data_IF_891450226414
#
_entry.id   IF_891450226414
#
_cell.length_a   1.000
_cell.length_b   1.000
_cell.length_c   1.000
_cell.angle_alpha   90.00
_cell.angle_beta   90.00
_cell.angle_gamma   90.00
#
_symmetry.space_group_name_H-M   'P 1'
#
loop_
_entity.id
_entity.type
_entity.pdbx_description
1 polymer ?
#
# COMPACT_ATOMS: atom_id res chain seq x y z
N UNK A 1 -12.11 -40.72 10.77
CA UNK A 1 -12.85 -39.62 10.62
C UNK A 1 -12.11 -38.79 11.26
N UNK A 2 -11.10 -38.89 12.40
CA UNK A 2 -10.00 -38.28 12.62
C UNK A 2 -9.14 -37.12 11.65
N UNK A 3 -9.33 -37.95 10.44
CA UNK A 3 -8.46 -36.88 9.23
C UNK A 3 -9.18 -35.78 9.01
N UNK A 4 -10.29 -35.92 8.62
CA UNK A 4 -11.37 -34.60 8.99
C UNK A 4 -11.42 -33.86 10.21
N UNK A 5 -11.11 -34.31 11.07
CA UNK A 5 -11.04 -33.25 12.15
C UNK A 5 -9.96 -32.73 11.74
N UNK A 6 -8.76 -32.76 11.70
CA UNK A 6 -7.75 -32.12 11.44
C UNK A 6 -7.33 -31.45 10.59
N UNK A 7 -8.32 -31.79 9.10
CA UNK A 7 -8.50 -30.90 8.02
C UNK A 7 -9.36 -29.56 8.39
N UNK A 8 -10.35 -29.86 8.80
CA UNK A 8 -11.29 -28.78 9.89
C UNK A 8 -10.33 -27.81 10.73
N UNK A 9 -9.49 -28.35 11.57
CA UNK A 9 -8.78 -27.58 12.44
C UNK A 9 -7.82 -27.03 11.66
N UNK A 10 -7.00 -27.53 10.45
CA UNK A 10 -6.14 -26.74 10.30
C UNK A 10 -6.93 -25.03 9.32
N UNK A 11 -8.26 -25.45 8.79
CA UNK A 11 -8.59 -24.65 8.12
C UNK A 11 -9.08 -23.16 9.42
N UNK A 12 -9.59 -23.98 10.37
CA UNK A 12 -10.16 -23.29 11.38
C UNK A 12 -8.28 -22.39 11.68
N UNK A 13 -7.43 -22.89 11.89
CA UNK A 13 -6.33 -22.31 12.25
C UNK A 13 -5.30 -21.29 10.67
N UNK A 14 -5.84 -21.91 9.75
CA UNK A 14 -5.69 -20.21 8.83
C UNK A 14 -6.69 -19.57 8.80
N UNK A 15 -7.68 -19.56 9.24
CA UNK A 15 -8.70 -18.09 9.39
C UNK A 15 -8.49 -17.77 11.19
N UNK A 16 -7.03 -17.60 11.38
CA UNK A 16 -6.45 -16.96 12.35
C UNK A 16 -6.57 -15.17 12.24
N UNK A 17 -7.62 -14.97 12.78
CA UNK A 17 -7.97 -13.37 13.10
C UNK A 17 -8.40 -12.47 11.49
N UNK A 18 -9.27 -13.11 11.08
CA UNK A 18 -9.99 -12.10 10.49
C UNK A 18 -11.10 -11.26 11.34
N UNK A 19 -10.87 -10.51 12.12
CA UNK A 19 -11.76 -9.48 12.42
C UNK A 19 -12.41 -9.33 11.55
N UNK A 20 -14.21 -10.02 12.27
CA UNK A 20 -15.00 -9.43 11.20
C UNK A 20 -14.62 -8.49 10.12
N UNK A 21 -14.55 -7.97 8.89
CA UNK A 21 -14.16 -7.45 8.08
C UNK A 21 -12.83 -6.59 7.51
N UNK A 22 -11.74 -7.22 8.19
CA UNK A 22 -11.13 -6.23 8.47
C UNK A 22 -9.45 -7.16 8.17
N UNK A 23 -8.58 -6.46 7.57
CA UNK A 23 -7.08 -7.12 7.99
C UNK A 23 -6.20 -5.76 8.21
N UNK A 24 -5.18 -6.43 9.14
CA UNK A 24 -4.26 -5.29 9.64
C UNK A 24 -3.02 -6.17 8.99
N UNK A 25 -1.99 -4.69 8.91
CA UNK A 25 -0.72 -4.73 8.22
C UNK A 25 0.19 -3.99 9.06
N UNK A 26 0.73 -4.35 10.02
CA UNK A 26 2.17 -3.83 10.93
C UNK A 26 3.18 -3.65 9.80
N UNK A 27 3.74 -2.24 10.15
CA UNK A 27 5.20 -1.18 9.26
C UNK A 27 5.91 -1.75 10.55
N UNK A 28 7.34 -2.16 9.94
CA UNK A 28 8.17 -2.01 10.80
C UNK A 28 9.26 -1.75 9.49
N UNK A 29 10.05 -0.08 9.60
CA UNK A 29 11.15 0.14 8.69
C UNK A 29 12.35 0.94 9.70
N UNK A 30 13.19 1.29 9.23
CA UNK A 30 14.41 2.10 9.96
C UNK A 30 13.85 3.38 9.51
N UNK A 31 13.45 3.96 10.35
CA UNK A 31 12.65 5.29 10.63
C UNK A 31 11.06 5.62 10.63
N UNK A 32 10.37 4.33 9.93
CA UNK A 32 9.05 4.58 9.79
C UNK A 32 8.34 3.20 10.20
N UNK A 33 7.17 3.71 10.57
CA UNK A 33 6.10 2.33 11.81
C UNK A 33 5.06 2.95 11.11
N UNK A 34 4.16 1.80 12.09
CA UNK A 34 2.51 2.14 12.25
C UNK A 34 1.87 1.00 11.76
N UNK A 35 0.44 0.91 11.21
CA UNK A 35 -0.48 -0.28 10.61
C UNK A 35 -0.95 0.24 9.69
N UNK A 36 -1.90 -0.24 8.89
CA UNK A 36 -2.66 0.05 7.58
C UNK A 36 -3.37 -1.05 8.21
N UNK A 37 -5.03 -0.85 8.33
CA UNK A 37 -6.22 -1.34 8.38
C UNK A 37 -7.39 -1.29 6.68
N UNK A 38 -7.26 -2.61 6.44
CA UNK A 38 -7.81 -2.88 4.85
C UNK A 38 -8.77 -4.10 5.28
N UNK A 39 -10.33 -3.32 4.67
CA UNK A 39 -11.39 -4.29 4.11
C UNK A 39 -11.04 -5.57 3.57
N UNK A 40 -11.28 -6.70 4.25
CA UNK A 40 -10.99 -7.60 3.50
C UNK A 40 -12.21 -8.28 2.55
N UNK A 41 -13.03 -7.73 1.87
CA UNK A 41 -13.86 -8.05 1.08
C UNK A 41 -13.30 -7.34 -0.75
N UNK A 42 -13.06 -6.08 0.20
CA UNK A 42 -12.73 -4.99 -1.43
C UNK A 42 -11.44 -4.41 -1.51
N UNK A 43 -10.35 -5.03 -0.40
CA UNK A 43 -9.30 -4.62 -0.55
C UNK A 43 -9.02 -2.85 -0.13
N UNK A 44 -9.85 -1.75 0.17
CA UNK A 44 -10.03 -0.53 0.45
C UNK A 44 -9.47 -0.60 2.04
N UNK A 45 -8.82 0.53 1.82
CA UNK A 45 -8.19 1.19 3.25
C UNK A 45 -9.09 1.62 3.99
N UNK A 46 -9.33 0.76 5.04
CA UNK A 46 -10.87 1.38 6.25
C UNK A 46 -9.65 2.33 7.01
N UNK A 47 -8.44 1.97 7.80
CA UNK A 47 -7.76 2.73 8.37
C UNK A 47 -5.96 2.66 8.50
N UNK A 48 -5.69 3.79 8.72
CA UNK A 48 -4.12 3.61 8.82
C UNK A 48 -3.87 4.87 9.87
N UNK A 49 -2.54 4.55 10.49
CA UNK A 49 -1.62 5.59 11.38
C UNK A 49 0.16 5.34 10.96
N UNK A 50 0.32 6.02 10.54
CA UNK A 50 2.08 5.84 10.03
C UNK A 50 2.94 7.04 10.55
N UNK A 51 4.03 6.10 11.25
CA UNK A 51 4.73 7.21 11.93
C UNK A 51 6.05 7.48 10.82
N UNK A 52 6.59 8.64 11.01
CA UNK A 52 8.45 8.78 10.27
C UNK A 52 8.69 9.88 11.60
N UNK A 53 9.81 8.84 12.09
CA UNK A 53 10.66 9.25 12.87
C UNK A 53 12.16 9.46 12.59
N UNK A 54 12.85 10.18 12.32
CA UNK A 54 14.25 10.01 11.37
C UNK A 54 14.59 12.12 12.36
N UNK A 55 16.09 11.06 12.26
CA UNK A 55 17.28 12.86 12.52
C UNK A 55 16.74 14.08 11.44
N UNK A 56 15.95 13.72 9.88
CA UNK A 56 15.55 14.31 9.53
C UNK A 56 14.08 15.13 9.04
N UNK A 57 13.16 13.94 9.69
CA UNK A 57 11.96 14.18 9.57
C UNK A 57 11.17 13.77 10.67
N UNK A 58 9.66 14.51 11.42
CA UNK A 58 9.03 13.61 12.22
C UNK A 58 7.69 14.07 11.48
N UNK A 59 6.99 12.93 11.35
CA UNK A 59 5.60 13.30 10.27
C UNK A 59 4.72 11.83 10.75
N UNK A 60 2.91 12.59 11.24
CA UNK A 60 2.42 11.41 11.60
C UNK A 60 1.18 11.42 10.38
N UNK A 61 0.84 10.28 9.74
CA UNK A 61 -0.15 10.21 9.07
C UNK A 61 -1.23 9.60 9.28
N UNK A 62 -2.10 10.03 9.88
CA UNK A 62 -3.41 9.23 10.47
C UNK A 62 -4.81 9.07 9.85
N UNK A 63 -5.49 8.22 9.86
CA UNK A 63 -7.56 8.51 8.98
C UNK A 63 -7.75 9.61 9.57
N UNK A 64 -7.87 10.91 10.07
CA UNK A 64 -8.62 11.59 10.51
C UNK A 64 -8.99 13.17 9.65
N UNK A 65 -10.11 13.57 9.74
CA UNK A 65 -10.69 14.71 9.63
C UNK A 65 -11.10 15.47 7.98
N UNK A 66 -10.53 14.88 6.71
CA UNK A 66 -10.64 15.16 5.80
C UNK A 66 -8.92 15.89 5.09
N UNK A 67 -8.63 16.72 6.00
CA UNK A 67 -7.04 17.53 6.09
C UNK A 67 -6.22 16.17 5.84
N UNK A 68 -6.60 14.89 6.09
CA UNK A 68 -5.40 13.64 5.85
C UNK A 68 -6.18 12.96 5.02
N UNK A 69 -6.00 12.12 3.81
CA UNK A 69 -6.35 11.43 3.01
C UNK A 69 -5.82 10.15 2.38
N UNK A 70 -6.26 9.66 1.52
CA UNK A 70 -6.03 8.71 0.02
C UNK A 70 -6.02 9.27 -0.64
N UNK A 71 -5.41 9.60 -1.76
CA UNK A 71 -4.98 10.11 -2.99
C UNK A 71 -5.03 8.99 -4.28
N UNK A 72 -4.80 7.66 -3.76
CA UNK A 72 -4.89 6.53 -5.04
C UNK A 72 -4.46 5.39 -4.23
N UNK A 73 -4.83 4.46 -4.62
CA UNK A 73 -4.93 2.66 -4.20
C UNK A 73 -5.04 2.01 -5.26
N UNK A 74 -3.58 1.45 -5.47
CA UNK A 74 -3.49 -0.07 -6.59
C UNK A 74 -3.63 -1.41 -5.68
N UNK A 75 -2.98 -2.54 -6.74
CA UNK A 75 -3.14 -3.67 -5.82
C UNK A 75 -2.27 -4.53 -7.18
N UNK A 76 -1.36 -5.01 -6.97
CA UNK A 76 -0.18 -5.60 -7.54
C UNK A 76 -0.28 -7.56 -6.90
N UNK A 77 -1.61 -7.27 -6.29
CA UNK A 77 -1.98 -8.96 -5.53
C UNK A 77 -3.40 -9.44 -6.08
N UNK A 78 -3.64 -10.52 -6.32
CA UNK A 78 -5.52 -10.68 -7.16
C UNK A 78 -5.90 -10.38 -6.15
N UNK A 79 -6.41 -11.97 -5.47
CA UNK A 79 -6.73 -12.15 -4.01
C UNK A 79 -6.52 -12.51 -2.87
N UNK A 80 -6.12 -11.11 -2.61
CA UNK A 80 -5.88 -10.84 -1.01
C UNK A 80 -4.02 -10.42 -0.93
N UNK A 81 -3.92 -9.85 0.33
CA UNK A 81 -2.58 -8.93 0.78
C UNK A 81 -2.61 -7.46 0.46
N UNK A 82 -1.57 -6.86 0.87
CA UNK A 82 -1.64 -5.82 1.03
C UNK A 82 -1.87 -4.37 -0.16
N UNK A 83 -2.52 -3.52 0.04
CA UNK A 83 -3.22 -2.73 -0.95
C UNK A 83 -2.14 -1.54 -0.90
N UNK A 84 -1.32 -1.04 -2.42
CA UNK A 84 -0.25 -0.36 -2.18
C UNK A 84 -1.61 1.07 -2.55
N UNK A 85 -1.26 2.22 -1.33
CA UNK A 85 -1.82 3.28 -1.49
C UNK A 85 -0.84 4.82 -1.14
N UNK A 86 -1.17 5.59 -0.97
CA UNK A 86 -0.52 6.94 -1.32
C UNK A 86 -1.86 8.15 -0.60
N UNK A 87 -1.13 8.81 0.44
CA UNK A 87 -2.03 10.13 1.19
C UNK A 87 -1.39 10.98 1.42
N UNK A 88 -1.89 11.69 1.62
CA UNK A 88 -0.93 13.44 2.02
C UNK A 88 -1.83 13.76 3.68
N UNK A 89 -1.04 14.44 4.37
CA UNK A 89 -1.70 14.88 5.47
C UNK A 89 -1.47 16.34 5.30
N UNK A 90 -2.26 17.15 5.64
CA UNK A 90 -2.30 18.55 5.71
C UNK A 90 -2.56 19.93 7.12
N UNK A 91 -3.07 18.77 8.21
CA UNK A 91 -3.04 19.37 9.53
C UNK A 91 -1.97 20.42 9.93
N UNK A 92 -0.75 19.97 9.43
CA UNK A 92 0.21 20.99 9.78
C UNK A 92 0.04 22.29 8.79
N UNK A 93 -0.23 23.23 9.37
CA UNK A 93 0.11 24.73 9.06
C UNK A 93 1.20 24.75 8.00
N UNK A 94 2.56 24.18 8.55
CA UNK A 94 3.32 24.85 7.76
C UNK A 94 3.97 23.52 7.09
N UNK A 95 3.36 23.02 6.56
CA UNK A 95 3.80 21.25 5.46
C UNK A 95 2.74 20.84 5.22
N UNK A 96 2.67 20.75 3.98
CA UNK A 96 2.08 19.62 3.51
C UNK A 96 2.89 17.95 3.61
N UNK A 97 2.40 17.16 3.93
CA UNK A 97 3.42 15.87 3.99
C UNK A 97 2.32 14.96 2.74
N UNK A 98 3.65 14.08 2.15
CA UNK A 98 2.52 13.35 1.21
C UNK A 98 3.35 11.63 1.79
N UNK A 99 2.75 10.82 1.70
CA UNK A 99 3.28 8.83 1.61
C UNK A 99 2.93 8.62 0.10
N UNK A 100 3.52 7.91 0.11
CA UNK A 100 3.47 6.71 -0.76
C UNK A 100 3.54 4.95 -0.35
N UNK A 101 3.15 4.32 -0.22
CA UNK A 101 3.48 2.77 0.14
C UNK A 101 3.18 2.11 -1.02
N UNK A 102 4.30 1.17 -1.30
CA UNK A 102 4.45 0.25 -2.42
C UNK A 102 4.81 -1.60 -1.73
N UNK A 103 3.82 -2.42 -1.92
CA UNK A 103 4.03 -3.36 -1.38
C UNK A 103 4.59 -4.67 -2.40
N UNK A 104 5.47 -5.49 -1.85
CA UNK A 104 6.12 -6.66 -2.57
C UNK A 104 5.72 -8.13 -1.99
N UNK A 105 5.61 -9.08 -2.45
CA UNK A 105 5.47 -10.24 -1.69
C UNK A 105 6.78 -10.78 -0.85
N UNK A 106 6.74 -10.91 -0.33
CA UNK A 106 8.35 -11.81 0.40
C UNK A 106 7.96 -14.03 0.02
N UNK A 107 7.19 -14.06 -0.35
CA UNK A 107 6.92 -15.89 -0.53
C UNK A 107 6.47 -16.01 0.99
N UNK A 108 6.50 -15.44 1.65
CA UNK A 108 5.97 -16.17 3.12
C UNK A 108 4.52 -15.36 3.22
N UNK A 109 3.22 -16.18 3.49
CA UNK A 109 2.16 -15.87 3.94
C UNK A 109 2.15 -14.91 5.25
N UNK A 110 1.28 -13.55 4.57
CA UNK A 110 1.39 -12.68 5.72
C UNK A 110 2.66 -11.76 5.81
N UNK A 111 3.53 -11.93 5.36
CA UNK A 111 4.64 -11.02 5.33
C UNK A 111 4.72 -10.22 3.87
N UNK A 112 5.29 -9.41 3.83
CA UNK A 112 5.37 -8.42 2.76
C UNK A 112 6.68 -7.62 3.15
N UNK A 113 7.07 -7.19 2.05
CA UNK A 113 7.81 -6.26 2.20
C UNK A 113 7.32 -4.89 1.64
N UNK A 114 7.70 -3.99 2.19
CA UNK A 114 7.01 -2.35 1.60
C UNK A 114 8.41 -1.68 1.54
N UNK A 115 8.06 -0.15 0.30
CA UNK A 115 8.54 0.60 0.07
C UNK A 115 8.09 2.24 0.76
N UNK A 116 8.42 2.79 1.09
CA UNK A 116 7.46 4.34 1.21
C UNK A 116 8.17 4.86 0.45
N UNK A 117 7.79 6.25 -0.60
CA UNK A 117 7.97 7.46 -0.66
C UNK A 117 7.02 8.80 0.43
N UNK A 118 8.12 9.74 0.62
CA UNK A 118 7.87 10.75 1.40
C UNK A 118 8.13 11.46 1.02
N UNK A 119 7.16 12.99 1.31
CA UNK A 119 8.04 14.55 0.70
C UNK A 119 7.41 14.85 1.56
N UNK A 120 7.89 16.25 2.11
CA UNK A 120 7.04 17.50 2.69
C UNK A 120 7.70 18.71 2.07
N UNK A 121 6.46 19.39 1.85
CA UNK A 121 7.00 20.97 1.57
C UNK A 121 6.26 21.59 1.68
N UNK A 122 6.41 22.92 1.73
CA UNK A 122 5.87 24.15 2.31
C UNK A 122 4.80 24.16 1.80
N UNK A 123 3.33 24.38 2.91
CA UNK A 123 1.70 24.92 2.73
C UNK A 123 1.88 26.42 1.82
N UNK A 124 0.89 26.01 0.75
CA UNK A 124 0.90 26.81 -0.20
C UNK A 124 0.41 28.26 0.16
N UNK A 125 -0.18 28.43 1.47
CA UNK A 125 -1.07 29.33 2.43
C UNK A 125 -0.06 30.19 3.11
N UNK A 126 1.53 29.45 3.08
CA UNK A 126 2.35 29.91 4.05
C UNK A 126 3.68 30.18 3.80
N UNK A 127 3.56 30.29 1.78
CA UNK A 127 4.82 30.34 1.06
C UNK A 127 5.26 32.07 1.03
N UNK A 128 4.82 32.71 1.80
CA UNK A 128 5.04 34.53 1.79
C UNK A 128 5.15 34.21 3.75
N UNK A 129 5.14 33.41 3.99
CA UNK A 129 5.18 33.70 6.16
C UNK A 129 6.73 34.26 6.39
N UNK A 130 6.76 35.48 6.77
CA UNK A 130 7.81 36.02 7.21
C UNK A 130 8.75 35.33 8.38
N UNK A 131 7.69 34.25 9.29
CA UNK A 131 8.29 33.48 10.41
C UNK A 131 8.61 32.23 10.00
N UNK A 132 8.51 31.87 8.70
CA UNK A 132 8.23 30.36 8.50
C UNK A 132 9.90 29.67 8.10
N UNK A 133 10.96 30.74 9.17
CA UNK A 133 12.16 30.15 8.07
C UNK A 133 12.31 29.48 7.31
N UNK A 134 13.84 29.53 6.76
CA UNK A 134 14.09 28.41 5.53
C UNK A 134 13.02 26.97 5.52
N UNK A 135 12.02 27.19 5.06
CA UNK A 135 11.18 25.72 5.06
C UNK A 135 11.92 25.10 3.88
N UNK A 136 12.87 23.72 4.17
CA UNK A 136 13.53 23.26 2.92
C UNK A 136 12.34 22.13 2.66
N UNK A 137 12.19 21.98 1.55
CA UNK A 137 11.59 20.19 0.49
C UNK A 137 12.40 19.21 0.88
N UNK A 138 11.57 18.16 1.66
CA UNK A 138 12.44 17.44 1.81
C UNK A 138 11.98 15.91 1.01
N UNK A 139 12.47 15.01 0.54
CA UNK A 139 11.94 13.74 0.08
C UNK A 139 13.19 12.73 0.44
N UNK A 140 12.23 11.39 1.27
CA UNK A 140 12.84 10.55 1.30
C UNK A 140 12.53 9.23 1.50
N UNK A 141 12.96 8.33 1.31
CA UNK A 141 13.01 6.59 1.27
C UNK A 141 12.53 6.05 2.06
N UNK A 142 11.89 5.21 2.53
CA UNK A 142 11.93 4.11 3.80
C UNK A 142 11.59 2.65 2.60
N UNK A 143 12.11 1.48 3.86
CA UNK A 143 11.89 0.45 3.57
C UNK A 143 11.55 -0.10 4.47
N UNK A 144 11.09 -1.66 4.60
CA UNK A 144 10.70 -2.46 5.65
C UNK A 144 10.20 -3.63 5.54
N UNK A 145 9.49 -4.11 6.58
CA UNK A 145 8.60 -5.56 6.35
C UNK A 145 7.21 -4.90 6.77
N UNK A 146 5.75 -5.08 6.41
CA UNK A 146 4.48 -5.21 6.57
C UNK A 146 4.18 -6.80 7.05
N UNK A 147 3.72 -6.82 8.61
CA UNK A 147 3.31 -8.01 8.95
C UNK A 147 1.46 -8.26 8.81
N UNK A 148 1.29 -9.32 8.70
CA UNK A 148 -0.41 -9.15 8.74
C UNK A 148 -0.58 -9.66 10.32
N UNK A 149 -1.38 -9.41 10.81
CA UNK A 149 -1.71 -8.68 12.40
C UNK A 149 -3.28 -9.52 12.75
N UNK A 150 -3.72 -9.30 14.45
CA UNK A 150 -5.10 -9.46 14.76
C UNK A 150 -5.49 -7.62 14.95
N UNK A 151 -6.50 -7.30 14.14
CA UNK A 151 -7.13 -6.21 14.39
C UNK A 151 -7.36 -5.91 16.21
N UNK A 152 -6.68 -4.68 16.24
CA UNK A 152 -7.65 -4.61 18.21
C UNK A 152 -9.35 -4.27 17.87
N UNK A 153 -9.87 -4.74 18.68
CA UNK A 153 -11.43 -5.17 18.71
C UNK A 153 -11.75 -3.78 18.62
N UNK A 154 -11.12 -3.09 19.47
CA UNK A 154 -11.47 -1.44 20.11
C UNK A 154 -10.94 -0.90 18.89
N UNK A 155 -10.27 -0.86 18.28
CA UNK A 155 -10.28 -0.27 16.51
C UNK A 155 -11.49 -0.56 15.45
N UNK A 156 -11.89 -1.98 15.65
CA UNK A 156 -12.81 -2.36 14.63
C UNK A 156 -14.32 -2.18 15.24
N UNK A 157 -14.52 -1.71 16.78
CA UNK A 157 -15.66 -0.94 16.75
C UNK A 157 -16.00 0.47 16.80
N UNK A 158 -14.50 1.18 16.50
CA UNK A 158 -14.41 2.71 15.91
C UNK A 158 -14.90 2.87 14.59
N UNK A 159 -14.23 1.88 13.76
CA UNK A 159 -14.15 1.88 12.22
C UNK A 159 -15.57 1.80 12.12
N UNK A 160 -16.37 0.20 12.82
CA UNK A 160 -17.46 0.12 12.64
C UNK A 160 -18.41 1.34 12.93
N UNK A 161 -18.12 1.82 14.13
CA UNK A 161 -18.93 2.84 14.71
C UNK A 161 -19.21 4.21 13.52
N UNK A 162 -18.16 4.16 12.62
CA UNK A 162 -18.07 5.78 11.90
C UNK A 162 -18.73 5.07 10.22
N UNK A 163 -19.30 3.55 10.17
CA UNK A 163 -19.53 3.33 9.27
C UNK A 163 -18.66 2.62 8.08
N UNK A 164 -17.27 2.22 8.62
CA UNK A 164 -16.55 1.59 7.79
C UNK A 164 -15.39 1.87 7.21
N UNK A 165 -15.33 3.47 7.54
CA UNK A 165 -14.12 4.77 7.15
C UNK A 165 -14.59 5.65 8.13
N UNK A 166 -13.33 6.36 9.13
CA UNK A 166 -13.16 7.60 9.81
C UNK A 166 -13.85 8.61 8.82
N UNK A 167 -14.80 9.59 9.64
CA UNK A 167 -15.17 10.94 9.28
C UNK A 167 -13.89 11.30 8.31
N UNK A 168 -14.78 11.61 7.06
CA UNK A 168 -13.13 12.31 6.16
C UNK A 168 -12.53 11.54 5.50
N UNK A 169 -12.17 10.23 5.60
CA UNK A 169 -11.42 9.29 5.47
C UNK A 169 -12.06 8.92 3.81
N UNK A 170 -11.70 9.08 2.60
CA UNK A 170 -11.70 8.66 0.76
C UNK A 170 -11.97 6.94 0.69
N UNK A 171 -13.08 6.70 0.74
CA UNK A 171 -13.03 5.20 0.01
C UNK A 171 -12.54 5.13 -1.46
N UNK A 172 -11.25 4.21 -1.47
CA UNK A 172 -10.89 3.92 -2.65
C UNK A 172 -10.56 2.40 -2.76
N UNK A 173 -11.36 1.76 -3.60
CA UNK A 173 -11.16 0.38 -4.16
C UNK A 173 -9.96 0.22 -4.63
N UNK A 174 -9.11 -0.69 -4.59
CA UNK A 174 -7.69 -0.67 -5.49
C UNK A 174 -8.01 -1.01 -7.24
N UNK A 175 -7.33 -0.61 -7.94
CA UNK A 175 -7.16 -1.36 -9.25
C UNK A 175 -6.02 -1.97 -9.32
N UNK A 176 -6.53 -3.09 -9.75
CA UNK A 176 -5.09 -4.31 -10.45
C UNK A 176 -4.16 -3.19 -11.44
N UNK A 177 -2.85 -3.39 -10.72
CA UNK A 177 -1.64 -2.94 -11.53
C UNK A 177 -1.74 -3.70 -12.62
N UNK A 178 -1.97 -3.28 -13.79
CA UNK A 178 -1.59 -3.90 -15.26
C UNK A 178 -0.36 -4.76 -15.06
N UNK A 179 0.17 -5.83 -15.20
CA UNK A 179 1.26 -6.20 -15.42
C UNK A 179 1.19 -6.86 -17.03
N UNK A 180 1.80 -6.48 -17.62
CA UNK A 180 1.94 -7.02 -19.19
C UNK A 180 1.71 -8.21 -18.99
N UNK A 181 0.81 -8.95 -19.57
CA UNK A 181 0.73 -10.72 -19.82
C UNK A 181 1.60 -11.58 -20.18
N UNK A 182 2.13 -11.92 -19.92
CA UNK A 182 3.27 -13.34 -20.06
C UNK A 182 2.94 -13.75 -21.45
N UNK A 183 1.37 -13.92 -21.78
CA UNK A 183 1.26 -14.27 -23.37
C UNK A 183 1.78 -12.84 -24.61
N UNK A 184 1.53 -11.80 -24.03
CA UNK A 184 1.76 -10.38 -24.95
C UNK A 184 3.73 -10.36 -25.08
N UNK A 185 3.94 -10.24 -24.27
CA UNK A 185 5.15 -11.18 -24.47
C UNK A 185 5.86 -12.33 -24.97
N UNK A 186 5.07 -13.43 -24.89
CA UNK A 186 4.93 -14.40 -25.83
C UNK A 186 4.98 -14.19 -27.58
N UNK A 187 3.93 -13.35 -27.68
CA UNK A 187 3.51 -12.86 -28.96
C UNK A 187 4.66 -11.88 -29.27
N UNK A 188 4.65 -10.91 -28.76
CA UNK A 188 6.18 -10.13 -29.01
C UNK A 188 7.46 -11.47 -29.58
N UNK A 189 7.70 -11.91 -28.48
CA UNK A 189 8.51 -12.89 -29.20
C UNK A 189 8.53 -14.03 -30.55
N UNK A 190 7.48 -14.44 -30.19
CA UNK A 190 6.95 -14.73 -31.54
C UNK A 190 6.97 -13.97 -32.93
N UNK A 191 6.58 -12.72 -32.63
CA UNK A 191 6.43 -11.85 -33.33
C UNK A 191 8.12 -11.34 -34.16
N UNK A 192 8.81 -11.21 -33.46
CA UNK A 192 10.45 -11.44 -34.16
C UNK A 192 10.66 -12.42 -34.23
N UNK A 193 10.45 -13.81 -33.69
CA UNK A 193 11.00 -15.18 -34.66
C UNK A 193 10.29 -15.05 -35.29
N UNK A 194 9.36 -14.93 -35.93
CA UNK A 194 8.82 -14.75 -36.89
C UNK A 194 9.21 -13.82 -38.37
N UNK A 195 9.60 -12.67 -37.65
CA UNK A 195 10.26 -11.73 -38.52
C UNK A 195 12.39 -11.70 -38.99
N UNK A 196 12.42 -12.44 -38.20
CA UNK A 196 13.85 -13.24 -37.98
C UNK A 196 13.99 -14.57 -39.34
N UNK A 197 12.98 -15.05 -39.02
CA UNK A 197 12.65 -16.31 -40.08
C UNK A 197 12.63 -15.66 -41.60
N UNK A 198 11.87 -14.70 -41.82
CA UNK A 198 11.34 -13.87 -43.21
C UNK A 198 12.58 -13.37 -43.71
N UNK A 199 13.25 -12.40 -43.18
CA UNK A 199 14.16 -11.50 -43.24
C UNK A 199 15.57 -12.85 -43.95
N UNK A 200 15.75 -14.21 -43.03
CA UNK A 200 16.60 -14.79 -43.57
C UNK A 200 16.04 -15.82 -45.07
N UNK A 201 14.71 -15.58 -45.28
CA UNK A 201 14.87 -16.40 -46.39
C UNK A 201 14.19 -15.35 -48.08
N UNK A 202 15.01 -14.11 -47.79
CA UNK A 202 14.94 -12.79 -48.73
C UNK A 202 16.28 -12.87 -49.06
N UNK A 203 17.92 -13.70 -48.64
CA UNK A 203 18.90 -13.42 -49.11
C UNK A 203 18.97 -14.52 -50.27
N UNK A 204 19.12 -13.87 -51.66
CA UNK A 204 19.06 -14.61 -52.76
C UNK A 204 20.28 -14.98 -52.76
N UNK A 205 20.76 -16.18 -52.87
CA UNK A 205 22.38 -16.77 -53.36
C UNK A 205 22.73 -15.94 -54.81
N UNK A 206 23.65 -15.55 -54.74
CA UNK A 206 24.63 -14.84 -55.33
C UNK A 206 25.38 -16.20 -55.99
#
# INVERSE_FOLDING_TARGET
MIKKLIALAATTLFSLDASAGYIQYDLSGNGISGYVVQHDDDHSIAFYQIFIDTERAYARFAAAHGEDNITGATTRFGDGGPTNFAAFDSLSRVYVYNIALDYQSTGSAGVYRFSARYSQREHPEYANDPWAGELVPLALRFSGTARVTAVDPGLVNFIDGEGGYPDGLTRLVPAPVAVPEPAGLGLLGLGLAALAAALRRRSPAR
#
